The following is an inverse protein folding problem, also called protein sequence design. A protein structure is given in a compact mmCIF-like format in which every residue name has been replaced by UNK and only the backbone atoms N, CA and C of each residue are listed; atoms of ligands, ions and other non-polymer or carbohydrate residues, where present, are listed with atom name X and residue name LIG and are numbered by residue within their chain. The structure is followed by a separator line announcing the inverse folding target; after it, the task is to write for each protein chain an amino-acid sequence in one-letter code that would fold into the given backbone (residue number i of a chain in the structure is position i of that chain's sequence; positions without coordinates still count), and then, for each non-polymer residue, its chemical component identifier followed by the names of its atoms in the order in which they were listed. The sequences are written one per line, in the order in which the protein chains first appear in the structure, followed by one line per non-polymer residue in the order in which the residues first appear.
data_IF_585400785938
#
_entry.id   IF_585400785938
#
_cell.length_a   1.000
_cell.length_b   1.000
_cell.length_c   1.000
_cell.angle_alpha   90.00
_cell.angle_beta   90.00
_cell.angle_gamma   90.00
#
_symmetry.space_group_name_H-M   'P 1'
#
loop_
_entity.id
_entity.type
_entity.pdbx_description
1 polymer ?
#
# COMPACT_ATOMS: atom_id res chain seq x y z
N UNK A 1 -10.78 -5.47 10.43
CA UNK A 1 -10.69 -6.32 11.96
C UNK A 1 -10.87 -5.19 13.07
N UNK A 2 -10.26 -3.65 13.05
CA UNK A 2 -10.56 -2.78 13.88
C UNK A 2 -11.86 -2.09 14.34
N UNK A 3 -12.47 -2.71 13.61
CA UNK A 3 -14.24 -2.46 13.70
C UNK A 3 -14.58 -2.88 14.94
N UNK A 4 -14.01 -4.52 15.16
CA UNK A 4 -14.33 -5.22 16.11
C UNK A 4 -13.83 -5.04 17.83
N UNK A 5 -14.85 -5.40 18.65
CA UNK A 5 -14.20 -4.64 20.16
C UNK A 5 -13.38 -5.77 20.44
N UNK A 6 -12.46 -5.07 21.28
CA UNK A 6 -11.05 -5.28 21.67
C UNK A 6 -10.81 -6.86 22.19
N UNK A 7 -11.80 -7.20 22.68
CA UNK A 7 -12.00 -8.76 22.95
C UNK A 7 -11.81 -9.26 22.14
N UNK A 8 -12.45 -9.05 20.98
CA UNK A 8 -12.96 -10.30 20.04
C UNK A 8 -11.17 -9.98 19.33
N UNK A 9 -10.58 -8.87 19.11
CA UNK A 9 -9.52 -8.93 18.35
C UNK A 9 -8.45 -9.69 18.89
N UNK A 10 -8.43 -9.49 20.46
CA UNK A 10 -8.01 -10.75 21.39
C UNK A 10 -8.11 -12.13 20.91
N UNK A 11 -8.84 -12.63 20.57
CA UNK A 11 -9.08 -14.07 20.24
C UNK A 11 -8.44 -14.33 19.64
N UNK A 12 -8.29 -13.56 18.19
CA UNK A 12 -6.88 -14.02 16.98
C UNK A 12 -5.77 -13.12 17.16
N UNK A 13 -5.28 -12.46 18.19
CA UNK A 13 -3.86 -12.00 18.40
C UNK A 13 -3.00 -13.23 19.42
N UNK A 14 -4.15 -13.12 20.50
CA UNK A 14 -3.43 -14.23 21.19
C UNK A 14 -2.77 -15.01 21.29
N UNK A 15 -3.36 -16.20 20.68
CA UNK A 15 -2.54 -17.39 20.15
C UNK A 15 -1.29 -17.37 19.48
N UNK A 16 -1.47 -15.93 18.70
CA UNK A 16 -0.39 -16.21 18.02
C UNK A 16 0.93 -15.59 19.04
N UNK A 17 0.56 -15.38 20.10
CA UNK A 17 1.56 -14.91 21.07
C UNK A 17 2.35 -16.24 21.61
N UNK A 18 1.56 -17.10 21.63
CA UNK A 18 2.00 -18.45 22.47
C UNK A 18 3.52 -18.84 21.66
N UNK A 19 4.32 -19.94 22.31
CA UNK A 19 5.74 -20.42 22.09
C UNK A 19 5.37 -21.31 21.20
N UNK A 20 4.40 -21.73 20.71
CA UNK A 20 4.08 -22.52 19.37
C UNK A 20 4.31 -21.97 18.45
N UNK A 21 3.77 -20.37 18.44
CA UNK A 21 3.94 -19.39 17.19
C UNK A 21 4.97 -18.89 17.06
N UNK A 22 6.35 -18.91 17.86
CA UNK A 22 7.52 -18.24 17.86
C UNK A 22 8.16 -17.46 16.68
N UNK A 23 7.83 -18.77 15.68
CA UNK A 23 8.16 -18.63 14.08
C UNK A 23 7.76 -17.38 13.76
N UNK A 24 6.42 -16.52 14.02
CA UNK A 24 5.47 -15.54 14.12
C UNK A 24 5.96 -14.23 14.57
N UNK A 25 7.10 -13.38 13.58
CA UNK A 25 7.98 -12.31 13.85
C UNK A 25 7.12 -11.24 13.60
N UNK A 26 5.97 -11.14 13.28
CA UNK A 26 5.11 -9.75 12.48
C UNK A 26 3.98 -10.24 12.67
N UNK A 27 3.13 -9.06 13.46
CA UNK A 27 1.55 -8.79 12.84
C UNK A 27 1.51 -7.66 12.45
N UNK A 28 0.78 -7.90 10.99
CA UNK A 28 0.32 -6.64 10.43
C UNK A 28 -1.72 -6.60 10.57
N UNK A 29 -2.27 -5.34 10.92
CA UNK A 29 -3.32 -5.29 11.08
C UNK A 29 -3.74 -3.99 9.99
N UNK A 30 -4.41 -4.49 8.91
CA UNK A 30 -4.82 -3.66 7.65
C UNK A 30 -6.51 -2.87 7.97
N UNK A 31 -6.18 -1.13 7.90
CA UNK A 31 -7.00 -0.96 8.73
C UNK A 31 -7.26 0.61 7.79
N UNK A 32 -8.79 1.17 7.61
CA UNK A 32 -9.04 2.35 7.53
C UNK A 32 -9.70 3.18 8.58
N UNK A 33 -10.10 2.92 9.81
CA UNK A 33 -10.36 3.35 11.02
C UNK A 33 -10.02 4.71 11.57
N UNK A 34 -8.32 4.32 11.08
CA UNK A 34 -7.15 5.95 11.88
C UNK A 34 -7.53 6.54 11.05
N UNK A 35 -8.39 6.44 9.83
CA UNK A 35 -8.92 8.09 9.10
C UNK A 35 -10.42 7.84 9.32
N UNK A 36 -11.07 7.29 9.29
CA UNK A 36 -12.73 7.79 9.23
C UNK A 36 -13.59 7.55 10.83
N UNK A 37 -12.80 6.92 11.62
CA UNK A 37 -13.05 6.52 13.32
C UNK A 37 -11.84 6.88 14.14
N UNK A 38 -11.03 7.98 14.59
CA UNK A 38 -10.10 7.86 15.05
C UNK A 38 -10.24 7.35 16.57
N UNK A 39 -11.49 7.78 16.98
CA UNK A 39 -12.18 7.94 18.14
C UNK A 39 -12.24 6.28 18.84
N UNK A 40 -11.58 5.35 18.21
CA UNK A 40 -11.56 3.85 18.37
C UNK A 40 -10.35 2.95 19.00
N UNK A 41 -9.72 4.59 18.93
CA UNK A 41 -7.81 4.46 19.64
C UNK A 41 -7.68 5.66 20.53
N UNK A 42 -9.09 6.47 21.35
CA UNK A 42 -8.77 7.91 22.03
C UNK A 42 -10.16 7.57 22.96
N UNK A 43 -11.38 7.36 22.61
CA UNK A 43 -12.68 7.59 23.48
C UNK A 43 -13.47 6.21 23.53
N UNK A 44 -13.35 5.49 22.68
CA UNK A 44 -14.04 4.38 22.91
C UNK A 44 -13.85 3.56 24.33
N UNK A 45 -15.18 2.84 24.68
CA UNK A 45 -15.34 2.32 25.64
C UNK A 45 -14.17 1.18 25.77
N UNK A 46 -13.70 0.89 25.03
CA UNK A 46 -12.93 -0.61 24.69
C UNK A 46 -11.40 -0.02 24.19
N UNK A 47 -10.90 1.42 24.08
CA UNK A 47 -9.64 1.75 23.47
C UNK A 47 -8.85 1.74 24.23
N UNK A 48 -8.92 1.75 25.57
CA UNK A 48 -7.41 1.32 26.51
C UNK A 48 -7.28 0.07 26.28
N UNK A 49 -8.36 -0.95 26.48
CA UNK A 49 -7.80 -2.30 26.14
C UNK A 49 -7.39 -3.16 24.95
N UNK A 50 -7.59 -2.05 23.79
CA UNK A 50 -7.34 -2.88 22.18
C UNK A 50 -5.54 -1.80 22.35
N UNK A 51 -4.98 -0.43 22.88
CA UNK A 51 -3.87 -0.57 22.79
C UNK A 51 -3.08 -1.37 24.14
N UNK A 52 -3.92 -2.00 25.27
CA UNK A 52 -3.22 -2.96 25.73
C UNK A 52 -2.23 -4.09 25.19
N UNK A 53 -3.40 -4.46 24.72
CA UNK A 53 -3.38 -6.32 23.42
C UNK A 53 -2.13 -5.38 21.98
N UNK A 54 -1.81 -4.59 21.78
CA UNK A 54 -1.20 -3.55 21.09
C UNK A 54 0.49 -3.75 22.20
N UNK A 55 0.34 -2.85 23.06
CA UNK A 55 1.72 -3.36 24.08
C UNK A 55 1.59 -4.49 24.69
N UNK A 56 1.01 -5.78 24.46
CA UNK A 56 1.40 -7.38 24.57
C UNK A 56 2.20 -7.92 23.49
N UNK A 57 1.75 -7.71 22.37
CA UNK A 57 2.45 -8.09 21.18
C UNK A 57 3.48 -7.53 21.10
N UNK A 58 3.86 -6.43 21.27
CA UNK A 58 5.39 -5.75 21.26
C UNK A 58 6.04 -5.82 22.64
N UNK A 59 5.68 -6.44 23.37
CA UNK A 59 6.37 -6.62 24.59
C UNK A 59 6.94 -8.13 24.84
N UNK A 60 6.21 -9.06 24.38
CA UNK A 60 6.26 -10.34 23.61
C UNK A 60 7.48 -10.59 21.95
N UNK A 61 8.27 -9.15 22.15
CA UNK A 61 9.40 -9.05 20.98
C UNK A 61 8.96 -9.31 19.26
N UNK A 62 7.61 -9.27 18.98
CA UNK A 62 6.72 -9.14 17.73
C UNK A 62 6.72 -7.86 17.37
N UNK A 63 7.26 -7.65 16.11
CA UNK A 63 6.66 -6.18 14.97
C UNK A 63 5.17 -6.18 14.84
N UNK A 64 4.75 -5.16 15.87
CA UNK A 64 3.58 -4.97 15.42
C UNK A 64 3.07 -3.57 14.35
N UNK A 65 2.40 -3.49 13.08
CA UNK A 65 2.68 -2.58 12.31
C UNK A 65 0.96 -2.46 11.67
N UNK A 66 0.50 -1.73 12.17
CA UNK A 66 -0.62 -0.78 11.61
C UNK A 66 -0.55 -0.83 10.24
N UNK A 67 -1.23 -1.05 9.30
CA UNK A 67 -1.62 -0.80 7.66
C UNK A 67 -2.39 0.44 7.46
N UNK A 68 -2.46 1.70 7.87
CA UNK A 68 -3.51 2.60 7.96
C UNK A 68 -3.27 3.03 6.75
N UNK A 69 -4.62 3.44 5.97
CA UNK A 69 -5.43 3.85 4.72
C UNK A 69 -5.70 5.64 5.04
N UNK A 70 -5.07 6.20 4.21
CA UNK A 70 -5.13 7.83 4.23
C UNK A 70 -5.04 8.33 2.98
N UNK A 71 -6.10 8.39 2.53
CA UNK A 71 -6.69 9.31 1.20
C UNK A 71 -6.18 10.63 0.83
N UNK A 72 -6.15 11.70 2.04
CA UNK A 72 -6.07 13.02 1.87
C UNK A 72 -5.28 13.44 3.39
N UNK A 73 -4.96 14.57 2.68
CA UNK A 73 -4.16 14.76 4.26
C UNK A 73 -4.69 15.66 5.21
N UNK A 74 -6.27 15.95 5.04
CA UNK A 74 -7.26 16.58 5.67
C UNK A 74 -7.46 15.54 6.98
N UNK A 75 -7.43 13.94 6.48
CA UNK A 75 -7.89 13.13 7.13
C UNK A 75 -6.78 12.64 8.33
N UNK A 76 -5.57 13.70 8.29
CA UNK A 76 -4.46 13.38 9.27
C UNK A 76 -4.54 15.03 9.99
N UNK A 77 -5.37 15.87 9.86
CA UNK A 77 -5.11 17.34 9.99
C UNK A 77 -6.20 17.45 11.23
N UNK A 78 -6.80 16.63 11.69
CA UNK A 78 -7.90 16.84 13.16
C UNK A 78 -6.87 16.18 14.19
N UNK A 79 -7.10 17.12 15.45
CA UNK A 79 -6.67 16.58 16.55
C UNK A 79 -7.03 15.30 17.17
N UNK A 80 -7.98 14.94 16.64
CA UNK A 80 -8.45 13.38 17.19
C UNK A 80 -7.78 12.46 16.21
N UNK A 81 -7.10 12.53 15.21
CA UNK A 81 -6.29 11.94 14.32
C UNK A 81 -5.56 11.88 14.79
N UNK A 82 -4.53 12.96 15.27
CA UNK A 82 -3.08 13.07 15.57
C UNK A 82 -3.04 12.26 17.01
N UNK A 83 -3.88 12.35 18.05
CA UNK A 83 -3.90 11.92 19.31
C UNK A 83 -3.90 10.39 18.89
N UNK A 84 -5.12 10.18 18.38
CA UNK A 84 -5.08 8.53 17.67
C UNK A 84 -3.84 7.70 17.40
N UNK A 85 -2.69 8.54 16.42
CA UNK A 85 -1.66 8.21 16.03
C UNK A 85 -0.62 7.83 17.32
N UNK A 86 -0.52 9.24 18.16
CA UNK A 86 -0.01 9.29 18.77
C UNK A 86 0.42 8.12 19.97
N UNK A 87 -1.40 7.53 20.31
CA UNK A 87 -1.36 6.66 21.45
C UNK A 87 -0.89 5.41 20.85
N UNK A 88 -0.89 4.98 19.42
CA UNK A 88 -0.87 3.44 18.60
C UNK A 88 0.28 3.86 19.07
N UNK A 89 1.46 4.78 18.19
CA UNK A 89 3.34 4.84 18.35
C UNK A 89 3.36 4.65 19.92
N UNK A 90 2.80 4.99 20.84
CA UNK A 90 3.71 4.72 22.39
C UNK A 90 3.34 3.78 22.73
N UNK A 91 2.39 2.50 22.23
CA UNK A 91 2.56 0.95 22.49
C UNK A 91 3.43 0.21 22.20
N UNK A 92 4.43 1.10 21.20
CA UNK A 92 5.37 0.44 20.28
C UNK A 92 5.31 0.09 19.08
N UNK A 93 3.93 0.24 18.40
CA UNK A 93 3.46 -0.53 17.93
C UNK A 93 4.03 0.89 16.30
N UNK A 94 4.04 0.02 15.31
CA UNK A 94 4.80 0.89 14.07
C UNK A 94 3.00 1.33 12.98
N UNK A 95 3.22 2.32 12.48
CA UNK A 95 2.11 3.12 11.71
C UNK A 95 2.27 3.43 10.21
N UNK A 96 2.53 2.31 9.19
CA UNK A 96 2.64 2.21 7.62
C UNK A 96 1.47 2.96 7.05
N UNK A 97 1.77 3.60 6.21
CA UNK A 97 0.37 4.15 5.29
C UNK A 97 0.62 4.26 3.97
N UNK A 98 -0.75 3.79 3.65
CA UNK A 98 -0.86 3.38 1.78
C UNK A 98 -2.44 3.92 1.45
N UNK A 99 -2.27 4.01 0.02
CA UNK A 99 -3.45 4.42 -0.65
C UNK A 99 -3.88 4.35 -1.85
N UNK A 100 -4.61 4.39 -2.48
CA UNK A 100 -4.67 4.49 -3.99
C UNK A 100 -5.11 5.81 -4.05
N UNK A 101 -4.20 5.97 -5.78
CA UNK A 101 -4.48 7.29 -6.17
C UNK A 101 -5.94 7.20 -6.76
N UNK A 102 -7.22 8.16 -6.67
CA UNK A 102 -8.29 8.52 -6.71
C UNK A 102 -8.73 9.38 -7.39
N UNK A 103 -9.43 9.51 -8.67
CA UNK A 103 -9.84 11.18 -9.84
C UNK A 103 -10.61 11.74 -8.24
N UNK A 104 -10.20 13.07 -8.23
CA UNK A 104 -11.37 14.33 -7.46
C UNK A 104 -10.54 14.04 -6.33
N UNK A 105 -10.10 13.14 -5.62
CA UNK A 105 -9.44 13.00 -4.33
C UNK A 105 -8.00 13.33 -3.95
N UNK A 106 -7.56 12.61 -4.62
CA UNK A 106 -6.07 12.77 -4.52
C UNK A 106 -5.04 12.92 -5.78
N UNK A 107 -5.32 13.17 -6.76
CA UNK A 107 -4.86 13.04 -8.14
C UNK A 107 -4.08 13.86 -8.27
N UNK A 108 -3.63 14.75 -7.46
CA UNK A 108 -2.30 15.71 -7.36
C UNK A 108 -0.94 15.53 -6.63
N UNK A 109 -0.20 15.82 -7.71
CA UNK A 109 0.98 15.78 -6.82
C UNK A 109 1.16 16.34 -5.11
N UNK A 110 0.91 17.61 -5.47
CA UNK A 110 0.58 18.16 -4.08
C UNK A 110 0.19 17.84 -2.87
N UNK A 111 -0.87 17.41 -3.39
CA UNK A 111 -1.69 16.33 -1.93
C UNK A 111 -1.36 15.59 -1.58
N UNK A 112 -0.45 14.69 -2.35
CA UNK A 112 0.50 12.94 -2.01
C UNK A 112 1.77 13.51 -1.27
N UNK A 113 2.77 15.01 -1.47
CA UNK A 113 3.67 15.12 -1.02
C UNK A 113 3.39 15.68 0.58
N UNK A 114 2.31 16.77 0.50
CA UNK A 114 1.97 17.63 1.95
C UNK A 114 1.57 16.09 2.55
N UNK A 115 0.55 15.12 2.40
CA UNK A 115 0.05 14.02 3.19
C UNK A 115 1.44 13.41 3.32
N UNK A 116 2.34 13.21 2.68
CA UNK A 116 3.86 12.39 2.84
C UNK A 116 4.32 13.09 4.09
N UNK A 117 4.50 14.27 3.88
CA UNK A 117 5.47 14.95 4.92
C UNK A 117 4.20 15.00 6.60
N UNK A 118 2.67 14.81 6.06
CA UNK A 118 2.61 14.87 7.56
C UNK A 118 2.47 13.80 8.16
N UNK A 119 2.45 12.80 7.33
CA UNK A 119 2.67 11.46 8.30
C UNK A 119 3.99 11.13 8.67
N UNK A 120 4.78 11.42 8.03
CA UNK A 120 6.67 11.67 8.24
C UNK A 120 6.44 12.57 9.83
N UNK A 121 5.90 13.46 9.78
CA UNK A 121 5.75 14.29 11.04
C UNK A 121 5.18 14.10 12.32
N UNK A 122 3.75 12.97 12.12
CA UNK A 122 3.32 12.11 13.22
C UNK A 122 3.62 10.98 13.35
N UNK A 123 4.96 10.61 12.68
CA UNK A 123 5.39 9.31 12.72
C UNK A 123 5.46 8.01 12.11
N UNK A 124 4.42 8.22 11.74
CA UNK A 124 3.62 7.24 10.10
C UNK A 124 4.98 6.99 9.08
N UNK A 125 5.17 5.89 8.68
CA UNK A 125 5.93 5.80 7.64
C UNK A 125 5.37 5.54 6.04
N UNK A 126 5.26 6.34 5.30
CA UNK A 126 4.94 6.25 3.59
C UNK A 126 5.37 4.86 3.43
N UNK A 127 4.67 4.33 2.67
CA UNK A 127 4.67 2.70 2.60
C UNK A 127 4.70 2.25 0.81
N UNK A 128 2.96 2.99 0.51
CA UNK A 128 2.49 2.43 -0.64
C UNK A 128 1.64 3.45 -1.78
N UNK A 129 1.88 3.77 -2.44
CA UNK A 129 0.99 4.56 -3.61
C UNK A 129 0.49 3.83 -4.69
N UNK A 130 -0.69 3.26 -4.57
CA UNK A 130 -1.17 1.92 -5.45
C UNK A 130 -2.17 2.75 -6.56
N UNK A 131 -2.14 2.21 -7.66
CA UNK A 131 -3.19 2.34 -8.92
C UNK A 131 -4.14 2.08 -8.08
N UNK A 132 -5.64 2.62 -8.52
CA UNK A 132 -6.77 2.00 -7.86
C UNK A 132 -7.29 0.49 -8.64
N UNK A 133 -7.90 -0.13 -8.11
CA UNK A 133 -8.17 -1.59 -8.50
C UNK A 133 -9.44 -1.29 -9.65
N UNK A 134 -9.54 -1.96 -10.14
CA UNK A 134 -11.02 -1.83 -11.58
C UNK A 134 -12.16 -2.70 -10.26
N UNK A 135 -12.92 -1.55 -9.54
CA UNK A 135 -14.14 -1.98 -8.63
C UNK A 135 -15.19 -1.23 -9.42
N UNK A 136 -16.30 -1.66 -9.26
CA UNK A 136 -17.29 -1.29 -8.54
C UNK A 136 -17.62 0.51 -10.04
N UNK A 137 -17.65 1.46 -9.64
CA UNK A 137 -17.30 3.08 -10.14
C UNK A 137 -16.19 2.85 -11.00
N UNK A 138 -15.32 2.19 -11.38
CA UNK A 138 -14.16 2.42 -11.92
C UNK A 138 -13.99 3.55 -13.00
N UNK A 139 -15.04 3.52 -14.17
CA UNK A 139 -14.66 4.51 -14.67
C UNK A 139 -14.86 6.10 -13.63
N UNK A 140 -15.62 6.30 -12.71
CA UNK A 140 -15.26 7.39 -12.31
C UNK A 140 -14.30 8.18 -11.50
N UNK A 141 -13.27 6.73 -11.02
CA UNK A 141 -12.29 7.10 -10.25
C UNK A 141 -10.95 6.87 -10.75
N UNK A 142 -11.12 6.33 -11.73
CA UNK A 142 -9.58 5.70 -12.55
C UNK A 142 -8.66 7.26 -12.93
N UNK A 143 -7.50 6.99 -13.41
CA UNK A 143 -6.29 7.61 -13.71
C UNK A 143 -5.16 7.08 -14.30
N UNK A 144 -5.68 7.58 -16.14
CA UNK A 144 -4.37 6.75 -16.85
C UNK A 144 -3.18 6.68 -16.04
N UNK A 145 -2.42 5.71 -16.58
CA UNK A 145 -1.78 5.25 -15.40
C UNK A 145 -0.07 6.14 -15.67
N UNK A 146 -0.31 6.42 -16.77
CA UNK A 146 1.17 7.60 -17.23
C UNK A 146 0.62 9.01 -16.73
N UNK A 147 -0.50 9.03 -15.91
CA UNK A 147 -0.49 10.83 -14.94
C UNK A 147 -0.46 9.85 -13.60
N UNK A 148 -1.14 8.74 -13.23
CA UNK A 148 -0.70 7.99 -11.73
C UNK A 148 0.85 8.34 -11.91
N UNK A 149 1.68 7.78 -12.75
CA UNK A 149 3.31 7.75 -12.44
C UNK A 149 4.06 9.59 -12.76
N UNK A 150 2.98 10.28 -13.16
CA UNK A 150 3.30 11.82 -13.40
C UNK A 150 3.56 12.34 -11.70
N UNK A 151 2.09 12.23 -11.25
CA UNK A 151 1.73 12.31 -10.09
C UNK A 151 2.92 12.21 -9.07
N UNK A 152 3.21 10.77 -9.14
CA UNK A 152 4.24 10.22 -8.21
C UNK A 152 5.30 10.69 -7.85
N UNK A 153 5.82 10.85 -9.44
CA UNK A 153 6.88 11.53 -9.97
C UNK A 153 7.58 12.84 -9.05
N UNK A 154 6.50 13.50 -9.27
CA UNK A 154 6.85 15.05 -8.77
C UNK A 154 6.02 15.32 -7.20
N UNK A 155 5.25 14.18 -6.97
CA UNK A 155 5.00 14.13 -5.22
C UNK A 155 6.64 13.98 -4.11
N UNK A 156 7.34 12.60 -5.09
CA UNK A 156 8.18 12.36 -4.40
C UNK A 156 9.42 13.03 -4.07
N UNK A 157 9.78 14.08 -5.25
CA UNK A 157 10.63 15.21 -5.29
C UNK A 157 10.37 16.23 -4.39
N UNK A 158 9.06 16.18 -3.67
CA UNK A 158 9.08 17.22 -2.23
C UNK A 158 8.96 16.74 -1.22
N UNK A 159 9.62 15.80 -1.26
CA UNK A 159 9.25 15.17 0.13
C UNK A 159 11.04 15.02 0.12
N UNK A 160 11.07 14.89 1.54
CA UNK A 160 12.77 14.71 2.41
C UNK A 160 12.78 12.85 1.91
N UNK A 161 14.17 12.63 2.05
CA UNK A 161 14.61 10.95 2.19
C UNK A 161 13.64 10.36 3.35
N UNK A 162 13.28 10.78 4.69
CA UNK A 162 12.04 9.75 5.03
C UNK A 162 11.12 9.42 5.02
N UNK A 163 10.29 10.64 3.67
CA UNK A 163 8.93 10.68 2.83
C UNK A 163 9.33 9.71 1.71
N UNK A 164 10.41 9.41 0.84
CA UNK A 164 11.03 8.95 -0.03
C UNK A 164 10.75 7.09 0.06
N UNK A 165 10.51 6.74 1.04
CA UNK A 165 9.97 5.08 1.31
C UNK A 165 8.62 4.98 0.77
N UNK A 166 7.94 5.39 0.45
CA UNK A 166 6.53 5.39 -0.50
C UNK A 166 7.21 5.15 -1.67
N UNK A 167 6.69 3.60 -1.79
CA UNK A 167 6.72 3.11 -3.20
C UNK A 167 5.27 3.33 -4.11
N UNK A 168 5.56 3.46 -5.32
CA UNK A 168 4.49 3.78 -6.37
C UNK A 168 5.21 4.48 -7.55
N UNK A 169 4.34 4.56 -8.74
CA UNK A 169 2.71 3.80 -8.30
C UNK A 169 2.75 2.12 -8.33
N UNK A 170 1.73 1.49 -7.20
CA UNK A 170 2.62 -0.33 -7.59
C UNK A 170 0.53 -0.67 -7.54
N UNK A 171 0.43 -1.63 -8.95
CA UNK A 171 -0.94 -2.07 -8.96
C UNK A 171 -0.42 -3.34 -8.17
N UNK A 172 -1.55 -3.74 -7.69
CA UNK A 172 -1.56 -5.74 -6.90
C UNK A 172 -2.87 -6.09 -7.90
N UNK A 173 -1.66 -6.98 -8.96
CA UNK A 173 -2.48 -7.31 -10.17
C UNK A 173 -2.22 -8.98 -9.87
N UNK A 174 -2.82 -9.87 -10.54
CA UNK A 174 -2.38 -11.78 -10.41
C UNK A 174 -1.38 -12.21 -10.48
N UNK A 175 -0.30 -11.32 -11.26
CA UNK A 175 0.85 -12.18 -11.38
C UNK A 175 1.35 -11.39 -10.21
N UNK A 176 1.12 -10.66 -9.10
CA UNK A 176 1.97 -9.85 -8.09
C UNK A 176 2.10 -8.12 -8.25
N UNK A 177 2.35 -7.76 -6.96
CA UNK A 177 2.75 -6.50 -7.33
C UNK A 177 3.95 -5.65 -7.86
N UNK A 178 2.97 -5.03 -9.12
CA UNK A 178 3.83 -4.58 -10.09
C UNK A 178 3.76 -3.15 -10.09
N UNK A 179 4.93 -2.23 -10.07
CA UNK A 179 5.80 -1.37 -10.04
C UNK A 179 6.22 -0.46 -11.35
N UNK A 180 5.37 1.18 -11.66
CA UNK A 180 5.75 1.75 -12.71
C UNK A 180 6.95 2.18 -12.21
N UNK A 181 8.25 2.07 -12.80
CA UNK A 181 9.74 2.47 -12.56
C UNK A 181 9.81 3.96 -13.01
N UNK A 182 9.11 3.56 -14.47
CA UNK A 182 9.29 5.28 -15.70
C UNK A 182 8.42 4.80 -16.62
N UNK A 183 8.69 6.48 -17.75
CA UNK A 183 8.60 6.05 -19.26
C UNK A 183 10.07 6.14 -19.95
N UNK A 184 9.92 5.27 -21.03
CA UNK A 184 10.94 5.54 -21.50
C UNK A 184 11.28 5.64 -22.87
N UNK A 185 12.06 6.09 -23.58
CA UNK A 185 11.96 5.85 -25.10
C UNK A 185 13.64 5.06 -25.34
N UNK A 186 12.89 4.19 -26.06
CA UNK A 186 14.04 2.94 -26.20
C UNK A 186 13.97 2.63 -28.01
N UNK A 187 14.87 2.90 -28.69
CA UNK A 187 15.49 2.20 -30.08
C UNK A 187 13.73 3.49 -30.85
N UNK A 188 13.33 4.63 -30.27
CA UNK A 188 12.14 5.61 -31.07
C UNK A 188 11.24 4.79 -30.69
N UNK A 189 10.65 3.83 -29.44
CA UNK A 189 9.57 3.76 -29.11
C UNK A 189 9.31 3.71 -27.72
N UNK A 190 8.60 4.69 -27.52
CA UNK A 190 7.65 5.29 -25.82
C UNK A 190 7.36 3.91 -25.17
N UNK A 191 8.03 3.73 -24.27
CA UNK A 191 7.32 2.40 -23.26
C UNK A 191 7.04 2.93 -21.73
N UNK A 192 6.22 1.98 -21.14
CA UNK A 192 6.47 1.80 -19.72
C UNK A 192 7.33 1.09 -19.51
N UNK A 193 8.80 1.49 -18.08
CA UNK A 193 9.46 0.23 -17.63
C UNK A 193 8.38 0.07 -16.20
N UNK A 194 8.25 -1.13 -16.04
CA UNK A 194 7.84 -1.60 -15.16
C UNK A 194 8.85 -3.02 -14.30
N UNK A 195 8.68 -3.37 -12.94
CA UNK A 195 9.19 -4.07 -12.22
C UNK A 195 8.37 -5.16 -10.89
N UNK A 196 8.74 -6.58 -10.76
CA UNK A 196 7.88 -7.30 -9.82
C UNK A 196 8.41 -6.62 -8.79
N UNK A 197 7.77 -5.77 -7.47
CA UNK A 197 7.63 -5.96 -6.09
C UNK A 197 7.63 -7.19 -5.38
N UNK A 198 7.17 -7.76 -6.08
CA UNK A 198 6.30 -9.32 -5.74
C UNK A 198 5.34 -10.12 -5.94
N UNK A 199 5.84 -11.10 -6.13
CA UNK A 199 5.53 -11.93 -7.62
C UNK A 199 5.41 -13.31 -6.91
N UNK A 200 4.40 -13.93 -8.10
CA UNK A 200 3.88 -15.75 -8.07
C UNK A 200 5.15 -16.31 -7.47
N UNK A 201 5.95 -16.17 -8.68
CA UNK A 201 7.50 -16.79 -8.58
C UNK A 201 8.82 -15.33 -8.27
N UNK A 202 9.27 -15.55 -7.05
CA UNK A 202 10.01 -15.03 -6.62
C UNK A 202 11.13 -14.29 -7.93
N UNK A 203 11.46 -15.13 -8.68
CA UNK A 203 12.58 -14.84 -9.68
C UNK A 203 11.87 -13.47 -10.44
N UNK A 204 10.87 -13.59 -10.68
CA UNK A 204 10.16 -12.29 -10.97
C UNK A 204 10.56 -11.13 -10.86
N UNK A 205 10.81 -10.60 -9.49
CA UNK A 205 10.76 -9.67 -8.72
C UNK A 205 12.30 -9.27 -9.05
N UNK A 206 11.92 -7.46 -9.20
CA UNK A 206 12.83 -6.40 -9.48
C UNK A 206 13.68 -6.73 -10.85
N UNK A 207 12.88 -7.85 -12.12
CA UNK A 207 13.45 -8.08 -13.38
C UNK A 207 12.19 -6.80 -14.09
N UNK A 208 13.48 -6.15 -14.83
CA UNK A 208 12.42 -5.09 -15.47
C UNK A 208 11.64 -5.39 -16.39
N UNK A 209 10.65 -5.17 -16.96
CA UNK A 209 10.12 -5.33 -18.13
C UNK A 209 9.16 -4.32 -19.03
N UNK A 210 8.77 -4.59 -20.07
CA UNK A 210 8.67 -3.21 -21.06
C UNK A 210 7.25 -3.24 -21.21
N UNK A 211 6.00 -2.59 -21.34
CA UNK A 211 5.56 -2.30 -22.20
C UNK A 211 4.98 -1.30 -23.29
N UNK A 212 4.58 -1.27 -24.07
CA UNK A 212 4.39 -0.13 -25.15
C UNK A 212 3.13 0.48 -24.70
N UNK A 213 4.01 1.99 -25.12
CA UNK A 213 3.54 2.86 -24.20
C UNK A 213 1.27 3.34 -24.88
N UNK A 214 0.73 3.48 -23.68
CA UNK A 214 -0.90 3.27 -24.06
C UNK A 214 -0.87 4.60 -22.95
N UNK A 215 -1.54 5.86 -23.56
CA UNK A 215 -1.88 6.70 -22.72
C UNK A 215 -3.33 7.08 -21.91
N UNK A 216 -3.93 5.62 -22.19
CA UNK A 216 -5.39 5.26 -21.84
C UNK A 216 -5.51 4.34 -21.09
N UNK A 217 -4.45 3.24 -21.11
CA UNK A 217 -4.56 3.00 -20.07
C UNK A 217 -4.52 2.91 -18.49
N UNK A 218 -5.42 2.16 -18.00
CA UNK A 218 -5.46 2.50 -16.49
C UNK A 218 -4.76 1.22 -15.46
N UNK A 219 -5.09 0.09 -16.28
CA UNK A 219 -4.16 -1.22 -15.14
C UNK A 219 -3.12 -1.69 -16.06
N UNK A 220 -2.90 -2.90 -15.37
CA UNK A 220 -1.81 -3.85 -15.82
C UNK A 220 -2.44 -4.70 -17.08
N UNK A 221 -3.81 -5.17 -16.84
CA UNK A 221 -4.65 -6.09 -18.14
C UNK A 221 -4.22 -4.89 -19.45
N UNK A 222 -4.75 -3.86 -19.10
CA UNK A 222 -4.70 -3.03 -20.57
C UNK A 222 -3.17 -2.95 -21.35
N UNK A 223 -2.22 -3.54 -21.11
CA UNK A 223 -0.89 -2.98 -21.46
C UNK A 223 -0.71 -4.28 -21.87
N UNK A 224 0.18 -3.90 -23.26
CA UNK A 224 0.88 -4.80 -24.24
C UNK A 224 1.58 -4.52 -24.12
N UNK A 225 3.16 -5.91 -23.85
CA UNK A 225 4.52 -5.93 -24.03
C UNK A 225 5.37 -5.19 -25.12
N UNK A 226 6.11 -4.81 -25.04
CA UNK A 226 7.03 -3.80 -26.06
C UNK A 226 7.55 -4.38 -27.18
N UNK A 227 7.77 -3.69 -28.08
CA UNK A 227 9.26 -3.98 -29.14
C UNK A 227 8.65 -5.39 -30.07
N UNK A 228 7.47 -5.54 -30.21
CA UNK A 228 6.45 -6.46 -30.71
C UNK A 228 6.34 -7.67 -30.34
N UNK A 229 7.04 -7.56 -29.14
CA UNK A 229 7.07 -9.27 -28.25
C UNK A 229 5.23 -9.24 -28.32
N UNK A 230 4.62 -11.00 -28.36
CA UNK A 230 3.26 -11.45 -27.94
C UNK A 230 3.31 -11.38 -26.80
N UNK A 231 3.77 -11.56 -25.48
CA UNK A 231 3.68 -12.23 -24.68
C UNK A 231 4.82 -11.55 -23.77
N UNK A 232 4.24 -11.20 -21.87
CA UNK A 232 5.54 -10.16 -21.37
C UNK A 232 6.11 -12.00 -20.90
N UNK A 233 7.38 -12.10 -20.00
CA UNK A 233 8.50 -13.00 -19.59
C UNK A 233 7.73 -13.69 -18.50
N UNK A 234 6.53 -13.20 -17.73
CA UNK A 234 6.03 -14.28 -16.69
C UNK A 234 4.51 -15.08 -17.50
N UNK A 235 3.82 -14.50 -18.25
CA UNK A 235 3.12 -14.87 -18.90
C UNK A 235 2.36 -16.79 -18.87
N UNK A 236 3.56 -16.85 -19.89
CA UNK A 236 3.63 -18.51 -19.60
C UNK A 236 3.54 -19.16 -18.53
N UNK A 237 4.44 -18.91 -17.61
CA UNK A 237 4.87 -19.03 -16.47
C UNK A 237 3.73 -19.09 -15.09
N UNK A 238 2.71 -17.86 -15.35
CA UNK A 238 1.84 -17.72 -14.92
C UNK A 238 0.64 -18.47 -14.93
N UNK A 239 0.58 -18.87 -15.82
CA UNK A 239 -0.88 -19.78 -16.47
C UNK A 239 0.36 -21.35 -15.92
N UNK A 240 0.93 -22.07 -15.90
CA UNK A 240 1.09 -22.71 -15.67
C UNK A 240 1.26 -23.20 -13.95
N UNK A 241 0.91 -21.73 -13.21
CA UNK A 241 1.45 -21.95 -11.83
C UNK A 241 -0.22 -21.92 -11.19
N UNK A 242 -1.16 -20.99 -12.16
CA UNK A 242 -2.38 -21.24 -11.91
C UNK A 242 -3.36 -22.30 -12.29
N UNK A 243 -3.07 -23.55 -13.71
CA UNK A 243 -3.49 -24.80 -13.68
C UNK A 243 -3.25 -25.57 -12.61
N UNK A 244 -1.56 -25.51 -12.07
CA UNK A 244 -1.62 -26.27 -11.47
C UNK A 244 -2.10 -26.10 -9.72
N UNK A 245 -2.40 -24.97 -9.70
CA UNK A 245 -3.35 -25.04 -8.11
C UNK A 245 -4.82 -25.50 -8.62
N UNK A 246 -5.25 -25.84 -9.45
CA UNK A 246 -6.25 -26.19 -10.01
C UNK A 246 -6.32 -27.75 -10.25
N UNK A 247 -5.67 -28.32 -9.98
CA UNK A 247 -5.64 -30.05 -9.34
C UNK A 247 -4.94 -30.24 -8.31
#
# INVERSE_FOLDING_TARGET
PMTMKARQLALYIEPLLEGEFDHIQTIRIGTKSLSYWPYRYVTDEDADDLLRLFEKVVQQGKHLAIMAHYEHWRELDTQIAQKAIQRIRTTGGEIRTQAPVVRHINDRAHTWGKMWQMQVRLGCIPYYMFVERQTGAKDYFEIPLVKVWEIYRQAIQQVSGLGRTARGPVMSALPGKVKIEGISEIQGEKVFVLSFLQARNPQWCNRPFFASFDPEATWLGDLKPAFGESKFFYESELEEILTRKMV
#
